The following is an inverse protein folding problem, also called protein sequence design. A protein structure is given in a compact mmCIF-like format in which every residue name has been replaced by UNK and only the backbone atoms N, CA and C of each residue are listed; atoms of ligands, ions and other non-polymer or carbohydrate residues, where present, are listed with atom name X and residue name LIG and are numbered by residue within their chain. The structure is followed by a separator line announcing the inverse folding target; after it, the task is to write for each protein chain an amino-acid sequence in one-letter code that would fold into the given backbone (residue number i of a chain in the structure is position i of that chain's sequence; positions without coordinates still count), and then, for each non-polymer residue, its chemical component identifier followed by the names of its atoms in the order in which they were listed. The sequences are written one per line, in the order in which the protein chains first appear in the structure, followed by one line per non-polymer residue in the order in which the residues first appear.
data_IF_023927928324
#
_entry.id   IF_023927928324
#
_cell.length_a   1.000
_cell.length_b   1.000
_cell.length_c   1.000
_cell.angle_alpha   90.00
_cell.angle_beta   90.00
_cell.angle_gamma   90.00
#
_symmetry.space_group_name_H-M   'P 1'
#
loop_
_entity.id
_entity.type
_entity.pdbx_description
1 polymer ?
#
# COMPACT_ATOMS: atom_id res chain seq x y z
N UNK A 1 3.42 -5.35 10.20
CA UNK A 1 3.30 -4.48 9.11
C UNK A 1 4.60 -3.16 9.15
N UNK A 2 5.12 -2.60 10.19
CA UNK A 2 6.24 -1.64 9.79
C UNK A 2 7.53 -1.95 9.25
N UNK A 3 7.94 -3.37 9.32
CA UNK A 3 8.91 -3.91 8.96
C UNK A 3 8.91 -4.44 7.39
N UNK A 4 7.51 -4.65 7.43
CA UNK A 4 6.95 -4.95 5.75
C UNK A 4 7.50 -3.61 5.17
N UNK A 5 6.82 -2.62 5.60
CA UNK A 5 6.85 -1.37 4.90
C UNK A 5 8.07 -0.83 4.40
N UNK A 6 9.09 -0.99 5.10
CA UNK A 6 10.58 -0.85 5.23
C UNK A 6 10.73 -1.46 4.05
N UNK A 7 10.70 -2.85 4.03
CA UNK A 7 10.84 -3.55 3.03
C UNK A 7 11.07 -3.48 1.81
N UNK A 8 8.98 -2.88 1.80
CA UNK A 8 8.45 -2.74 0.74
C UNK A 8 9.07 -1.42 -0.05
N UNK A 9 9.36 -0.49 0.65
CA UNK A 9 9.94 0.73 0.01
C UNK A 9 11.15 0.37 0.11
N UNK A 10 12.12 -0.37 0.28
CA UNK A 10 13.31 -0.71 -0.21
C UNK A 10 13.26 -1.15 -1.52
N UNK A 11 12.49 -2.29 -1.38
CA UNK A 11 12.34 -3.24 -2.69
C UNK A 11 11.92 -1.98 -4.20
N UNK A 12 11.09 -1.00 -3.85
CA UNK A 12 10.81 0.16 -4.96
C UNK A 12 11.80 1.35 -4.77
N UNK A 13 13.24 0.98 -4.53
CA UNK A 13 14.01 2.05 -4.70
C UNK A 13 15.01 1.22 -5.94
N UNK A 14 14.53 -0.07 -6.31
CA UNK A 14 15.08 -0.97 -7.64
C UNK A 14 14.77 -0.06 -8.84
N UNK A 15 15.75 0.04 -9.77
CA UNK A 15 15.42 1.08 -11.34
C UNK A 15 14.53 0.70 -12.13
N UNK A 16 14.31 -1.26 -11.63
CA UNK A 16 13.46 -2.07 -12.21
C UNK A 16 12.57 -2.57 -11.25
N UNK A 17 11.55 -3.20 -11.57
CA UNK A 17 10.65 -3.91 -9.97
C UNK A 17 9.92 -5.15 -11.24
N UNK A 18 10.31 -6.36 -11.35
CA UNK A 18 9.43 -7.26 -11.57
C UNK A 18 7.77 -7.00 -11.23
N UNK A 19 7.02 -7.12 -11.94
CA UNK A 19 5.86 -6.95 -12.08
C UNK A 19 5.12 -8.95 -10.63
N UNK A 20 5.38 -9.06 -10.60
CA UNK A 20 5.14 -10.09 -9.32
C UNK A 20 5.83 -9.72 -8.09
N UNK A 21 6.60 -8.98 -8.04
CA UNK A 21 6.91 -8.72 -6.61
C UNK A 21 6.00 -7.23 -6.22
N UNK A 22 5.61 -6.27 -7.52
CA UNK A 22 4.49 -5.50 -7.63
C UNK A 22 3.27 -5.88 -7.15
N UNK A 23 2.92 -7.12 -7.29
CA UNK A 23 1.65 -7.81 -7.15
C UNK A 23 1.73 -8.25 -5.81
N UNK A 24 3.04 -8.39 -5.16
CA UNK A 24 2.95 -8.84 -3.93
C UNK A 24 2.70 -7.87 -2.89
N UNK A 25 4.04 -7.02 -3.19
CA UNK A 25 3.67 -5.72 -2.20
C UNK A 25 1.84 -5.23 -2.48
N UNK A 26 1.48 -4.91 -3.07
CA UNK A 26 0.02 -4.52 -3.66
C UNK A 26 -0.69 -5.64 -3.01
N UNK A 27 -1.02 -6.78 -2.97
CA UNK A 27 -2.15 -7.68 -2.46
C UNK A 27 -1.59 -7.79 -0.94
N UNK A 28 -0.54 -7.38 -0.43
CA UNK A 28 -0.33 -7.50 1.12
C UNK A 28 -0.68 -6.04 1.64
N UNK A 29 -0.45 -5.14 1.37
CA UNK A 29 -0.87 -3.74 1.88
C UNK A 29 -2.49 -3.75 1.53
N UNK A 30 -3.22 -4.31 0.68
CA UNK A 30 -4.65 -4.58 0.04
C UNK A 30 -5.20 -5.00 1.34
N UNK A 31 -4.83 -6.21 1.73
CA UNK A 31 -5.34 -7.29 2.66
C UNK A 31 -5.08 -6.59 3.85
N UNK A 32 -4.34 -5.80 4.21
CA UNK A 32 -3.92 -5.53 5.76
C UNK A 32 -4.89 -4.38 6.11
N UNK A 33 -4.80 -5.08 7.44
CA UNK A 33 -6.17 -3.94 8.18
C UNK A 33 -5.39 -3.01 9.22
N UNK A 34 -4.41 -3.17 8.46
CA UNK A 34 -3.47 -1.94 9.75
C UNK A 34 -2.80 -0.78 8.99
N UNK A 35 -3.52 -1.14 7.52
CA UNK A 35 -3.22 -0.17 6.28
C UNK A 35 -4.48 0.77 5.68
N UNK A 36 -5.36 -0.06 5.53
CA UNK A 36 -6.64 0.24 5.55
C UNK A 36 -7.73 -0.27 6.21
N UNK A 37 -8.00 0.79 7.36
CA UNK A 37 -9.08 0.40 8.12
C UNK A 37 -10.32 -0.51 7.57
N UNK A 38 -10.90 0.66 6.99
CA UNK A 38 -12.13 -0.48 5.96
C UNK A 38 -12.11 -0.31 4.45
N UNK A 39 -12.74 -1.34 3.77
CA UNK A 39 -12.49 -1.12 2.54
C UNK A 39 -12.65 -0.50 1.60
N UNK A 40 -13.22 0.94 1.76
CA UNK A 40 -13.65 2.06 1.27
C UNK A 40 -12.33 2.99 1.34
N UNK A 41 -11.16 2.85 2.32
CA UNK A 41 -10.14 3.52 2.23
C UNK A 41 -9.34 3.42 1.48
N UNK A 42 -9.73 1.98 0.64
CA UNK A 42 -8.92 1.47 -0.21
C UNK A 42 -8.85 2.33 -1.71
N UNK A 43 -9.88 3.09 -2.05
CA UNK A 43 -10.54 3.54 -2.84
C UNK A 43 -9.77 5.15 -3.38
N UNK A 44 -9.26 5.60 -2.38
CA UNK A 44 -8.28 7.01 -2.54
C UNK A 44 -7.08 6.48 -2.81
N UNK A 45 -6.57 5.44 -1.94
CA UNK A 45 -5.00 4.56 -2.46
C UNK A 45 -5.03 4.15 -4.07
N UNK A 46 -6.26 3.72 -4.25
CA UNK A 46 -6.39 3.14 -5.93
C UNK A 46 -6.30 4.18 -6.84
N UNK A 47 -6.97 5.11 -6.40
CA UNK A 47 -7.03 6.31 -7.24
C UNK A 47 -6.00 7.12 -7.16
N UNK A 48 -4.89 7.24 -5.95
CA UNK A 48 -3.59 8.19 -5.74
C UNK A 48 -2.52 7.05 -6.56
N UNK A 49 -2.62 5.90 -6.28
CA UNK A 49 -1.09 5.21 -6.70
C UNK A 49 -1.43 4.79 -7.90
N UNK A 50 -2.47 4.68 -8.60
CA UNK A 50 -2.83 3.52 -9.74
C UNK A 50 -3.65 4.67 -10.80
N UNK A 51 -4.42 5.27 -10.37
CA UNK A 51 -5.23 6.49 -11.23
C UNK A 51 -6.50 5.37 -11.15
N UNK A 52 -6.76 4.49 -10.40
CA UNK A 52 -7.63 3.22 -10.79
C UNK A 52 -8.87 3.46 -9.89
N UNK A 53 -10.31 3.83 -10.10
CA UNK A 53 -11.45 3.78 -10.28
C UNK A 53 -12.11 2.60 -10.08
N UNK A 54 -12.98 1.70 -9.18
CA UNK A 54 -13.71 0.19 -9.64
C UNK A 54 -15.29 0.99 -8.97
N UNK A 55 -16.37 0.10 -9.57
CA UNK A 55 -17.71 1.00 -8.54
C UNK A 55 -17.77 0.30 -7.71
N UNK A 56 -18.67 0.64 -6.64
CA UNK A 56 -18.57 0.46 -5.21
C UNK A 56 -18.91 -1.00 -4.85
N UNK A 57 -19.42 -1.92 -5.76
CA UNK A 57 -19.71 -3.08 -4.91
C UNK A 57 -18.44 -4.21 -5.18
N UNK A 58 -17.39 -3.43 -6.19
CA UNK A 58 -16.09 -4.53 -6.12
C UNK A 58 -15.16 -3.97 -4.87
N UNK A 59 -15.61 -2.96 -3.83
CA UNK A 59 -14.97 -2.73 -2.66
C UNK A 59 -15.78 -3.56 -1.31
N UNK A 60 -16.16 -4.46 -1.67
CA UNK A 60 -17.22 -4.88 -0.60
C UNK A 60 -15.73 -6.07 -0.29
N UNK A 61 -15.35 -6.77 -1.03
CA UNK A 61 -14.30 -7.51 -0.44
C UNK A 61 -12.70 -6.81 -1.16
N UNK A 62 -12.08 -7.47 0.09
CA UNK A 62 -10.31 -7.39 -0.19
C UNK A 62 -9.61 -7.75 -1.27
N UNK A 63 -10.19 -9.01 -1.34
CA UNK A 63 -9.45 -10.25 -2.12
C UNK A 63 -10.14 -10.13 -3.64
N UNK A 64 -11.38 -9.66 -3.91
CA UNK A 64 -11.62 -8.73 -4.77
C UNK A 64 -11.38 -7.84 -6.01
N UNK A 65 -10.99 -7.13 -4.76
CA UNK A 65 -10.10 -5.87 -4.64
C UNK A 65 -8.72 -6.29 -5.36
N UNK A 66 -7.96 -7.05 -4.27
CA UNK A 66 -6.68 -8.07 -5.19
C UNK A 66 -7.14 -8.14 -6.30
N UNK A 67 -7.93 -9.29 -6.57
CA UNK A 67 -7.95 -9.62 -7.70
C UNK A 67 -8.17 -8.99 -8.87
N UNK A 68 -8.47 -8.18 -8.92
CA UNK A 68 -8.87 -7.19 -10.25
C UNK A 68 -7.74 -5.87 -10.21
N UNK A 69 -7.44 -5.62 -8.83
CA UNK A 69 -5.72 -4.46 -9.44
C UNK A 69 -4.71 -5.23 -9.73
N UNK A 70 -5.04 -6.73 -9.57
CA UNK A 70 -3.97 -7.61 -9.97
C UNK A 70 -3.76 -7.89 -11.61
N UNK A 71 -5.23 -8.14 -12.09
CA UNK A 71 -5.03 -7.63 -13.91
C UNK A 71 -4.84 -6.44 -13.85
N UNK A 72 -4.95 -5.73 -13.70
CA UNK A 72 -4.75 -3.95 -13.83
C UNK A 72 -3.02 -4.07 -13.85
N UNK A 73 -2.57 -3.92 -12.69
CA UNK A 73 -1.08 -4.48 -12.71
C UNK A 73 -0.16 -5.02 -13.92
N UNK A 74 -0.83 -6.22 -14.27
CA UNK A 74 -0.43 -7.58 -15.57
C UNK A 74 -0.64 -6.67 -16.73
N UNK A 75 -1.73 -5.55 -16.38
CA UNK A 75 -1.88 -4.79 -18.16
C UNK A 75 -1.49 -3.72 -17.82
N UNK A 76 -0.22 -3.22 -17.28
CA UNK A 76 0.24 -1.87 -17.13
C UNK A 76 1.44 -2.20 -17.93
N UNK A 77 1.69 -1.27 -19.38
CA UNK A 77 3.33 -0.99 -20.04
C UNK A 77 4.27 0.08 -18.85
N UNK A 78 3.55 1.31 -17.86
CA UNK A 78 4.00 2.17 -17.43
C UNK A 78 4.85 1.94 -16.05
N UNK A 79 5.46 0.73 -15.87
CA UNK A 79 5.79 0.26 -14.45
C UNK A 79 6.21 1.62 -14.09
N UNK A 80 7.26 2.49 -14.04
CA UNK A 80 7.45 3.13 -13.19
C UNK A 80 7.06 4.47 -12.74
N UNK A 81 6.03 4.79 -13.26
CA UNK A 81 4.92 5.94 -12.88
C UNK A 81 4.52 5.40 -11.38
N UNK A 82 3.68 4.39 -11.70
CA UNK A 82 2.84 4.03 -10.54
C UNK A 82 4.09 3.39 -8.71
N UNK A 83 5.42 2.86 -9.53
CA UNK A 83 6.26 2.70 -8.54
C UNK A 83 6.92 4.31 -8.13
N UNK A 84 6.83 4.80 -8.06
CA UNK A 84 7.62 6.01 -7.24
C UNK A 84 6.07 7.01 -6.87
N UNK A 85 4.60 6.93 -7.20
CA UNK A 85 3.44 6.73 -6.02
C UNK A 85 3.29 5.78 -5.13
N UNK A 86 3.53 4.76 -5.25
CA UNK A 86 3.25 3.77 -4.36
C UNK A 86 4.10 3.76 -2.93
N UNK A 87 5.74 3.95 -3.57
CA UNK A 87 6.60 4.30 -2.28
C UNK A 87 6.77 5.51 -2.17
N UNK A 88 6.13 6.44 -2.77
CA UNK A 88 5.77 7.49 -1.75
C UNK A 88 4.11 7.37 -0.42
N UNK A 89 3.29 7.01 -0.90
CA UNK A 89 2.44 6.07 -0.52
C UNK A 89 3.10 5.25 1.29
N UNK A 90 4.12 4.24 0.83
CA UNK A 90 4.27 3.45 1.52
C UNK A 90 5.41 4.46 2.80
N UNK A 91 6.19 5.29 1.94
CA UNK A 91 6.78 6.30 2.83
C UNK A 91 5.94 6.58 3.66
N UNK A 92 5.18 7.36 3.50
CA UNK A 92 3.85 7.97 4.31
C UNK A 92 3.56 7.39 5.39
N UNK A 93 3.13 5.69 5.49
CA UNK A 93 2.37 4.80 6.32
C UNK A 93 3.27 4.87 6.88
N UNK A 94 5.36 4.63 6.86
CA UNK A 94 6.18 4.24 7.41
C UNK A 94 6.08 5.36 8.89
N UNK A 95 5.89 6.65 8.01
CA UNK A 95 6.15 7.66 8.90
C UNK A 95 4.92 8.23 10.38
N UNK A 96 3.90 7.54 9.84
CA UNK A 96 2.44 7.74 10.98
C UNK A 96 2.90 6.89 11.90
N UNK A 97 3.11 5.03 11.27
CA UNK A 97 3.31 4.17 12.15
C UNK A 97 4.48 4.61 13.20
N UNK A 98 5.94 5.50 12.61
CA UNK A 98 7.04 6.10 13.66
C UNK A 98 6.57 6.51 14.40
N UNK A 99 5.70 8.01 14.41
CA UNK A 99 5.55 8.83 15.03
C UNK A 99 4.37 8.12 16.42
N UNK A 100 3.73 7.70 15.83
CA UNK A 100 3.00 6.55 16.69
C UNK A 100 3.52 5.24 17.79
N UNK A 101 4.54 5.19 17.43
CA UNK A 101 5.25 4.34 18.51
C UNK A 101 6.25 5.27 19.21
N UNK A 102 6.45 6.76 18.67
CA UNK A 102 7.25 7.73 19.77
C UNK A 102 6.54 8.22 21.05
N UNK A 103 5.09 8.62 20.45
CA UNK A 103 4.32 9.02 21.47
C UNK A 103 4.02 7.66 22.35
N UNK A 104 3.39 6.38 21.89
CA UNK A 104 3.36 5.64 23.50
C UNK A 104 4.20 5.44 24.02
N UNK A 105 6.26 5.30 23.41
CA UNK A 105 7.05 5.26 24.68
C UNK A 105 7.28 6.77 25.12
N UNK A 106 6.78 7.69 25.43
CA UNK A 106 6.71 8.86 25.69
C UNK A 106 5.63 9.17 27.14
N UNK A 107 4.74 8.17 26.75
CA UNK A 107 3.95 7.31 27.44
C UNK A 107 4.11 6.79 28.53
N UNK A 108 4.97 6.02 28.15
CA UNK A 108 5.30 4.55 29.42
C UNK A 108 6.38 5.25 30.38
N UNK A 109 7.16 6.40 30.49
CA UNK A 109 7.71 6.90 30.84
C UNK A 109 7.09 7.36 32.58
N UNK A 110 5.55 7.60 32.38
CA UNK A 110 4.87 8.09 33.40
C UNK A 110 3.74 7.42 34.36
N UNK A 111 4.84 5.98 34.76
CA UNK A 111 4.16 4.81 35.56
C UNK A 111 4.89 4.18 36.71
#
# INVERSE_FOLDING_TARGET
MYKELILFRNELKNKFIPKYKLIGIVSELLLSKQIFLKNMDIEDFLMEVFGLKFKAYLYRSRTMIVARVTKEIIAMEKDNEYKNKLYKFIQKKIDEIGDEKKEKNQLDGWI
#
